data_IF_599840437006
#
_entry.id   IF_599840437006
#
_cell.length_a   1.000
_cell.length_b   1.000
_cell.length_c   1.000
_cell.angle_alpha   90.00
_cell.angle_beta   90.00
_cell.angle_gamma   90.00
#
_symmetry.space_group_name_H-M   'P 1'
#
loop_
_entity.id
_entity.type
_entity.pdbx_description
1 polymer ?
#
# COMPACT_ATOMS: atom_id res chain seq x y z
N UNK A 1 -3.84 -46.01 9.06
CA UNK A 1 -4.86 -45.04 8.52
C UNK A 1 -4.22 -43.99 9.36
N UNK A 2 -2.91 -43.42 10.03
CA UNK A 2 -2.51 -42.03 10.65
C UNK A 2 -2.16 -41.43 9.86
N UNK A 3 -1.34 -42.17 8.65
CA UNK A 3 -0.23 -40.77 7.87
C UNK A 3 -1.09 -39.10 7.36
N UNK A 4 -2.10 -40.09 6.31
CA UNK A 4 -2.95 -38.92 6.01
C UNK A 4 -3.85 -37.70 7.11
N UNK A 5 -4.11 -38.27 8.08
CA UNK A 5 -4.40 -37.67 9.54
C UNK A 5 -3.75 -36.48 9.59
N UNK A 6 -2.15 -37.36 9.89
CA UNK A 6 -1.19 -36.54 9.89
C UNK A 6 -0.52 -35.36 9.49
N UNK A 7 -0.65 -35.34 8.16
CA UNK A 7 -0.48 -34.57 6.85
C UNK A 7 -1.55 -33.33 6.45
N UNK A 8 -2.62 -34.20 6.69
CA UNK A 8 -3.80 -32.72 7.25
C UNK A 8 -3.49 -32.11 8.27
N UNK A 9 -3.36 -32.59 9.44
CA UNK A 9 -2.87 -31.60 10.69
C UNK A 9 -1.52 -30.66 10.01
N UNK A 10 -0.53 -31.58 9.65
CA UNK A 10 0.63 -30.38 9.29
C UNK A 10 0.06 -29.45 8.52
N UNK A 11 -0.56 -29.83 7.08
CA UNK A 11 -1.45 -28.41 6.34
C UNK A 11 -1.90 -27.92 6.89
N UNK A 12 -2.81 -27.29 7.57
CA UNK A 12 -3.80 -26.94 8.23
C UNK A 12 -3.03 -25.66 9.64
N UNK A 13 -2.23 -26.35 9.97
CA UNK A 13 -0.72 -25.81 10.55
C UNK A 13 -0.06 -24.54 10.05
N UNK A 14 0.80 -24.71 8.19
CA UNK A 14 1.53 -24.10 7.85
C UNK A 14 0.60 -22.93 7.13
N UNK A 15 -0.98 -23.73 7.05
CA UNK A 15 -2.31 -22.34 6.26
C UNK A 15 -2.53 -21.29 6.84
N UNK A 16 -2.87 -21.85 8.36
CA UNK A 16 -3.14 -20.83 9.45
C UNK A 16 -1.79 -20.10 10.10
N UNK A 17 -0.23 -20.30 9.57
CA UNK A 17 0.64 -19.32 9.26
C UNK A 17 0.53 -18.27 8.81
N UNK A 18 0.78 -18.73 7.79
CA UNK A 18 0.41 -17.74 6.32
C UNK A 18 -0.66 -16.54 6.59
N UNK A 19 -1.72 -17.49 7.21
CA UNK A 19 -3.08 -16.56 6.86
C UNK A 19 -2.66 -15.11 8.33
N UNK A 20 -2.03 -15.89 9.50
CA UNK A 20 -1.74 -14.95 10.52
C UNK A 20 -0.33 -13.67 10.02
N UNK A 21 0.37 -14.32 9.07
CA UNK A 21 1.30 -13.66 8.60
C UNK A 21 0.61 -12.52 7.42
N UNK A 22 0.10 -12.49 6.99
CA UNK A 22 -1.05 -11.70 5.86
C UNK A 22 -1.38 -11.01 6.79
N UNK A 23 -2.41 -11.70 7.53
CA UNK A 23 -3.76 -10.34 8.86
C UNK A 23 -2.65 -9.74 9.43
N UNK A 24 -1.48 -9.85 9.86
CA UNK A 24 -0.60 -9.10 10.91
C UNK A 24 0.02 -8.24 9.92
N UNK A 25 0.29 -8.44 8.88
CA UNK A 25 0.74 -7.62 7.29
C UNK A 25 -0.17 -6.20 7.21
N UNK A 26 -1.42 -7.09 7.16
CA UNK A 26 -3.03 -6.20 6.51
C UNK A 26 -2.65 -5.24 7.77
N UNK A 27 -2.54 -5.44 9.02
CA UNK A 27 -2.96 -4.65 10.21
C UNK A 27 -2.09 -3.80 10.65
N UNK A 28 -0.41 -4.06 10.11
CA UNK A 28 0.18 -2.73 9.99
C UNK A 28 0.13 -2.09 9.40
N UNK A 29 -0.05 -2.76 7.77
CA UNK A 29 -0.22 -1.76 7.13
C UNK A 29 -1.23 -0.80 7.07
N UNK A 30 -2.39 -1.03 7.42
CA UNK A 30 -3.73 0.04 7.93
C UNK A 30 -3.69 0.47 9.21
N UNK A 31 -2.96 0.18 10.10
CA UNK A 31 -2.37 1.46 11.41
C UNK A 31 -1.37 2.32 10.66
N UNK A 32 -0.41 2.08 9.68
CA UNK A 32 0.11 3.12 9.23
C UNK A 32 -0.37 4.19 8.14
N UNK A 33 -1.52 3.40 7.70
CA UNK A 33 -2.20 4.15 6.93
C UNK A 33 -3.07 4.95 7.79
N UNK A 34 -3.60 4.74 9.21
CA UNK A 34 -4.55 5.50 9.67
C UNK A 34 -3.92 6.37 10.40
N UNK A 35 -2.68 6.65 10.89
CA UNK A 35 -1.43 7.01 11.59
C UNK A 35 -1.54 8.26 9.91
N UNK A 36 -1.29 7.63 8.97
CA UNK A 36 -0.74 8.92 8.21
C UNK A 36 -1.75 9.64 7.77
N UNK A 37 -2.72 9.16 7.74
CA UNK A 37 -4.63 9.75 7.49
C UNK A 37 -4.71 10.95 8.53
N UNK A 38 -4.21 10.49 10.24
CA UNK A 38 -4.07 11.28 11.26
C UNK A 38 -3.62 12.67 11.01
N UNK A 39 -2.40 11.97 10.60
CA UNK A 39 -1.05 12.91 10.64
C UNK A 39 -1.35 13.93 9.32
N UNK A 40 -1.60 13.54 8.22
CA UNK A 40 -1.87 14.49 7.07
C UNK A 40 -3.10 15.46 7.61
N UNK A 41 -2.59 16.68 8.08
CA UNK A 41 -3.74 18.10 7.85
C UNK A 41 -4.34 18.44 6.90
N UNK A 42 -5.22 17.08 5.98
CA UNK A 42 -5.70 17.97 4.74
C UNK A 42 -7.35 18.11 5.47
N UNK A 43 -7.19 17.21 6.52
CA UNK A 43 -8.53 18.16 7.37
C UNK A 43 -8.45 19.24 8.52
N UNK A 44 -7.07 20.30 7.68
CA UNK A 44 -7.03 21.36 8.79
C UNK A 44 -8.50 21.74 8.43
N UNK A 45 -9.63 22.06 9.20
CA UNK A 45 -10.86 22.82 9.33
C UNK A 45 -10.34 24.45 9.54
N UNK A 46 -9.37 25.10 8.71
CA UNK A 46 -8.93 25.80 9.43
C UNK A 46 -9.26 26.61 7.71
N UNK A 47 -9.90 26.13 6.95
CA UNK A 47 -10.42 27.10 5.70
C UNK A 47 -11.77 26.41 5.99
N UNK A 48 -12.94 27.13 6.25
CA UNK A 48 -14.00 27.31 6.61
C UNK A 48 -15.51 27.14 4.95
N UNK A 49 -15.49 25.79 4.90
CA UNK A 49 -15.76 25.02 3.78
C UNK A 49 -15.46 23.72 3.48
N UNK A 50 -16.89 22.68 3.29
CA UNK A 50 -16.59 21.18 3.25
C UNK A 50 -15.13 20.68 2.48
N UNK A 51 -14.36 20.34 3.14
CA UNK A 51 -13.09 19.71 2.98
C UNK A 51 -13.12 18.68 1.55
N UNK A 52 -14.22 17.55 2.12
CA UNK A 52 -14.95 16.76 1.42
C UNK A 52 -15.18 17.04 -0.23
N UNK A 53 -15.93 18.07 0.04
CA UNK A 53 -16.90 18.69 -1.04
C UNK A 53 -15.71 19.01 -2.02
N UNK A 54 -15.07 19.86 -1.76
CA UNK A 54 -13.49 19.90 -3.24
C UNK A 54 -12.72 18.88 -2.85
N UNK A 55 -12.32 18.13 -2.56
CA UNK A 55 -11.99 17.49 -2.69
C UNK A 55 -12.95 16.17 -3.62
N UNK A 56 -14.24 15.90 -3.71
CA UNK A 56 -15.37 15.70 -4.57
C UNK A 56 -14.88 16.33 -5.86
N UNK A 57 -15.46 17.75 -5.48
CA UNK A 57 -14.65 18.28 -7.12
C UNK A 57 -13.55 18.30 -7.50
N UNK A 58 -12.51 18.52 -7.36
CA UNK A 58 -10.96 17.94 -7.84
C UNK A 58 -11.34 16.07 -8.36
N UNK A 59 -11.64 15.68 -8.20
CA UNK A 59 -12.08 14.13 -7.96
C UNK A 59 -12.71 14.35 -9.20
N UNK A 60 -14.08 14.73 -9.37
CA UNK A 60 -14.68 14.70 -10.59
C UNK A 60 -14.16 15.71 -11.55
N UNK A 61 -13.31 16.73 -11.31
CA UNK A 61 -12.40 17.10 -12.32
C UNK A 61 -11.28 16.17 -13.15
N UNK A 62 -10.64 15.81 -12.40
CA UNK A 62 -9.40 14.58 -12.45
C UNK A 62 -10.12 13.57 -13.27
N UNK A 63 -11.38 13.16 -12.83
CA UNK A 63 -12.03 11.42 -13.18
C UNK A 63 -12.54 11.68 -14.36
N UNK A 64 -11.99 11.16 -15.44
CA UNK A 64 -13.05 10.98 -16.87
C UNK A 64 -14.25 10.99 -16.68
N UNK A 65 -15.52 11.15 -17.34
CA UNK A 65 -16.63 10.71 -17.65
C UNK A 65 -17.00 9.40 -17.34
N UNK A 66 -17.30 9.09 -16.04
CA UNK A 66 -17.33 7.83 -15.40
C UNK A 66 -19.26 7.98 -15.36
N UNK A 67 -19.77 6.83 -16.46
CA UNK A 67 -21.08 6.77 -16.73
C UNK A 67 -21.46 6.10 -15.43
N UNK A 68 -22.76 6.47 -14.48
CA UNK A 68 -23.09 6.09 -12.94
C UNK A 68 -24.13 4.68 -13.26
N UNK A 69 -24.32 4.66 -14.45
CA UNK A 69 -25.24 3.39 -15.09
C UNK A 69 -24.60 2.33 -14.86
N UNK A 70 -23.00 2.29 -15.94
CA UNK A 70 -22.13 1.43 -15.77
C UNK A 70 -21.03 0.92 -15.18
N UNK A 71 -21.12 1.80 -13.89
CA UNK A 71 -19.61 2.26 -12.67
C UNK A 71 -19.46 0.73 -12.68
N UNK A 72 -19.83 -0.29 -12.30
CA UNK A 72 -19.64 -1.67 -12.00
C UNK A 72 -19.66 -2.27 -13.05
N UNK A 73 -20.08 -1.99 -14.22
CA UNK A 73 -20.11 -2.75 -15.73
C UNK A 73 -19.09 -3.65 -16.06
N UNK A 74 -19.09 -4.45 -16.66
CA UNK A 74 -17.78 -5.10 -17.47
C UNK A 74 -16.53 -4.56 -17.73
N UNK A 75 -15.16 -5.40 -17.57
CA UNK A 75 -13.87 -4.84 -17.86
C UNK A 75 -14.03 -4.22 -19.00
N UNK A 76 -15.06 -4.47 -20.39
CA UNK A 76 -15.28 -3.95 -21.44
C UNK A 76 -15.41 -2.82 -22.37
N UNK A 77 -16.53 -2.65 -21.35
CA UNK A 77 -17.13 -1.00 -21.19
C UNK A 77 -16.57 -0.08 -21.05
N UNK A 78 -15.92 0.84 -22.01
CA UNK A 78 -15.66 2.28 -21.70
C UNK A 78 -16.60 3.23 -21.21
N UNK A 79 -16.28 3.51 -19.67
CA UNK A 79 -16.44 4.42 -18.63
C UNK A 79 -16.78 3.33 -17.74
N UNK A 80 -16.73 1.80 -17.24
CA UNK A 80 -16.42 1.46 -16.06
C UNK A 80 -15.65 1.78 -15.55
N UNK A 81 -15.52 1.35 -14.31
CA UNK A 81 -14.58 1.87 -12.96
C UNK A 81 -13.57 0.53 -13.01
N UNK A 82 -13.86 -0.65 -13.45
CA UNK A 82 -12.71 -1.66 -13.54
C UNK A 82 -12.12 -1.42 -14.83
N UNK A 83 -12.52 -0.71 -16.25
CA UNK A 83 -11.75 -0.68 -17.08
C UNK A 83 -10.96 0.55 -16.84
N UNK A 84 -11.12 1.81 -15.58
CA UNK A 84 -9.73 2.59 -15.35
C UNK A 84 -9.09 2.22 -14.14
N UNK A 85 -9.46 1.59 -13.12
CA UNK A 85 -8.33 0.83 -12.60
C UNK A 85 -7.69 -0.54 -12.79
N UNK A 86 -7.91 -1.06 -14.15
CA UNK A 86 -7.31 -2.11 -14.34
C UNK A 86 -5.95 -2.17 -14.55
N UNK A 87 -5.17 -1.25 -14.47
CA UNK A 87 -3.59 -0.98 -14.58
C UNK A 87 -3.01 -0.54 -12.86
N UNK A 88 -4.31 -0.33 -12.29
CA UNK A 88 -4.26 -0.62 -10.40
C UNK A 88 -3.18 -1.55 -9.71
N UNK A 89 -3.06 -2.93 -10.05
CA UNK A 89 -2.25 -3.48 -9.31
C UNK A 89 -1.14 -3.55 -9.95
N UNK A 90 -0.34 -2.71 -11.45
CA UNK A 90 0.57 -2.49 -12.08
C UNK A 90 0.93 -1.98 -11.46
N UNK A 91 0.56 -0.48 -11.05
CA UNK A 91 0.57 0.88 -10.48
C UNK A 91 1.34 0.45 -8.59
N UNK A 92 0.59 -0.28 -8.42
CA UNK A 92 0.67 -0.27 -6.95
C UNK A 92 1.86 -1.51 -6.79
N UNK A 93 2.24 -2.36 -8.02
CA UNK A 93 3.73 -2.91 -7.82
C UNK A 93 4.91 -2.30 -7.90
N UNK A 94 4.47 -1.22 -8.77
CA UNK A 94 5.45 -0.27 -9.24
C UNK A 94 5.69 0.60 -8.22
N UNK A 95 5.35 1.01 -7.20
CA UNK A 95 4.76 1.69 -6.00
C UNK A 95 5.55 1.38 -4.78
N UNK A 96 5.63 -0.40 -5.05
CA UNK A 96 6.11 -0.91 -3.80
C UNK A 96 7.42 -1.17 -4.00
N UNK A 97 8.12 -1.44 -5.20
CA UNK A 97 9.14 -1.25 -5.86
C UNK A 97 10.66 -0.42 -5.27
N UNK A 98 9.60 1.21 -5.47
CA UNK A 98 9.89 2.72 -5.28
C UNK A 98 9.97 2.42 -3.39
N UNK A 99 9.13 2.20 -2.67
CA UNK A 99 9.29 1.97 -1.43
C UNK A 99 10.66 0.90 -1.12
N UNK A 100 10.59 -0.13 -1.33
CA UNK A 100 11.92 -1.25 -1.34
C UNK A 100 13.28 -0.06 -1.61
N UNK A 101 13.17 0.44 -2.13
CA UNK A 101 14.70 1.15 -3.18
C UNK A 101 14.80 2.31 -1.71
N UNK A 102 13.67 3.12 -1.24
CA UNK A 102 13.35 4.29 -0.16
C UNK A 102 14.38 3.29 0.93
N UNK A 103 13.56 2.56 1.13
CA UNK A 103 13.62 1.63 2.89
C UNK A 103 15.62 1.24 2.71
N UNK A 104 16.01 0.55 1.03
CA UNK A 104 17.46 0.36 0.85
C UNK A 104 18.40 1.66 1.52
N UNK A 105 17.86 2.31 0.61
CA UNK A 105 18.87 3.66 0.61
C UNK A 105 18.85 4.24 1.98
N UNK A 106 18.02 4.61 2.87
CA UNK A 106 17.84 4.80 4.36
C UNK A 106 18.43 3.91 4.92
N UNK A 107 18.69 2.73 4.76
CA UNK A 107 19.20 1.99 5.78
C UNK A 107 21.00 1.74 5.37
N UNK A 108 20.92 1.66 3.91
CA UNK A 108 22.56 1.98 3.30
C UNK A 108 22.95 3.21 3.85
N UNK A 109 22.24 4.54 4.39
CA UNK A 109 22.85 5.80 4.50
C UNK A 109 22.96 5.68 6.22
N UNK A 110 21.92 4.98 6.79
CA UNK A 110 22.21 5.02 8.14
C UNK A 110 23.43 3.86 8.62
N UNK A 111 23.82 2.93 7.93
CA UNK A 111 25.03 2.31 8.48
C UNK A 111 26.40 2.88 7.36
N UNK A 112 26.04 3.23 6.74
CA UNK A 112 27.35 4.04 5.87
C UNK A 112 27.87 5.65 6.82
N UNK A 113 26.84 6.02 7.14
CA UNK A 113 27.12 7.09 8.74
C UNK A 113 27.83 6.06 10.05
N UNK A 114 27.24 5.56 10.05
CA UNK A 114 27.92 4.68 11.19
C UNK A 114 29.18 3.91 10.92
N UNK A 115 29.62 3.81 9.79
CA UNK A 115 31.16 3.51 9.80
C UNK A 115 32.16 4.02 10.22
N UNK A 116 33.37 3.61 10.83
CA UNK A 116 34.20 4.50 11.43
C UNK A 116 34.90 4.72 10.04
N UNK A 117 35.99 6.06 9.74
CA UNK A 117 36.68 6.11 8.65
C UNK A 117 38.06 5.57 9.13
N UNK A 118 38.06 4.19 8.82
CA UNK A 118 39.13 3.01 8.86
C UNK A 118 40.25 3.90 8.02
N UNK A 119 41.32 4.84 7.80
CA UNK A 119 42.26 5.06 7.40
C UNK A 119 42.80 6.34 8.28
N UNK A 120 43.55 5.69 9.07
CA UNK A 120 45.00 6.34 10.10
C UNK A 120 45.95 5.75 9.49
N UNK A 121 46.55 6.92 8.82
CA UNK A 121 48.26 7.40 8.59
C UNK A 121 48.54 8.33 7.73
N UNK A 122 49.47 9.27 8.47
CA UNK A 122 50.84 9.50 8.01
C UNK A 122 50.80 11.18 7.67
N UNK A 123 50.65 12.13 8.55
CA UNK A 123 51.68 13.30 8.06
C UNK A 123 51.94 13.85 9.55
#
# INVERSE_FOLDING_TARGET
>A
MTAVADFEALRRRILRRKRLETLAGLLIFSVLLLVSFQRSQFFSSDIGGDPLGRIGDFLTRMVPDLKGDVLLESRTTTGSLYWWFYDLPVWLKLGWQTVEMAIIATVVGAVGDCWPPSSARGT
#
